data_IF_425185166844
#
_entry.id   IF_425185166844
#
_cell.length_a   1.000
_cell.length_b   1.000
_cell.length_c   1.000
_cell.angle_alpha   90.00
_cell.angle_beta   90.00
_cell.angle_gamma   90.00
#
_symmetry.space_group_name_H-M   'P 1'
#
loop_
_entity.id
_entity.type
_entity.pdbx_description
1 polymer ?
#
# COMPACT_ATOMS: atom_id res chain seq x y z
N UNK A 1 4.09 8.19 -30.95
CA UNK A 1 3.94 8.26 -29.27
C UNK A 1 3.15 6.89 -29.11
N UNK A 2 4.09 6.07 -28.54
CA UNK A 2 3.71 5.04 -28.55
C UNK A 2 2.26 5.18 -27.24
N UNK A 3 1.25 4.54 -27.22
CA UNK A 3 -0.09 4.80 -26.39
C UNK A 3 0.14 4.19 -24.66
N UNK A 4 0.43 5.53 -23.95
CA UNK A 4 0.39 5.00 -22.59
C UNK A 4 -0.33 4.28 -21.89
N UNK A 5 -1.49 4.16 -22.50
CA UNK A 5 -2.75 3.57 -22.09
C UNK A 5 -2.36 1.90 -22.28
N UNK A 6 -1.84 1.34 -22.79
CA UNK A 6 -1.53 -0.13 -22.90
C UNK A 6 -0.77 -0.61 -20.94
N UNK A 7 0.07 0.46 -20.92
CA UNK A 7 1.24 -0.03 -20.00
C UNK A 7 0.44 0.17 -18.43
N UNK A 8 -0.97 1.10 -18.48
CA UNK A 8 -1.27 1.80 -17.33
C UNK A 8 -2.74 0.15 -17.14
N UNK A 9 -3.39 0.23 -17.83
CA UNK A 9 -4.08 -1.23 -17.86
C UNK A 9 -3.46 -2.41 -17.33
N UNK A 10 -2.02 -2.85 -17.86
CA UNK A 10 -1.47 -4.47 -17.74
C UNK A 10 -0.78 -3.79 -16.17
N UNK A 11 -0.35 -2.48 -15.93
CA UNK A 11 -0.56 -2.70 -14.52
C UNK A 11 -1.14 -2.46 -13.43
N UNK A 12 -2.42 -2.80 -13.89
CA UNK A 12 -3.58 -2.61 -12.59
C UNK A 12 -4.17 -4.18 -13.03
N UNK A 13 -4.22 -4.55 -14.24
CA UNK A 13 -4.36 -6.16 -14.49
C UNK A 13 -3.40 -6.78 -13.28
N UNK A 14 -1.78 -6.65 -13.53
CA UNK A 14 -1.19 -7.61 -13.01
C UNK A 14 -1.37 -7.53 -11.61
N UNK A 15 -1.41 -6.47 -10.82
CA UNK A 15 -1.98 -5.68 -9.12
C UNK A 15 -3.15 -6.75 -8.65
N UNK A 16 -4.26 -6.60 -9.71
CA UNK A 16 -5.00 -7.56 -9.55
C UNK A 16 -5.18 -8.93 -9.32
N UNK A 17 -4.88 -9.63 -10.05
CA UNK A 17 -4.01 -10.87 -10.06
C UNK A 17 -3.34 -11.18 -9.16
N UNK A 18 -2.31 -10.61 -9.02
CA UNK A 18 -1.61 -11.04 -7.31
C UNK A 18 -3.01 -11.14 -6.58
N UNK A 19 -3.92 -9.80 -6.47
CA UNK A 19 -4.43 -9.65 -4.88
C UNK A 19 -5.52 -10.87 -4.72
N UNK A 20 -6.25 -11.64 -6.34
CA UNK A 20 -6.62 -12.99 -6.74
C UNK A 20 -6.06 -14.21 -6.28
N UNK A 21 -5.15 -14.18 -6.60
CA UNK A 21 -4.06 -14.98 -6.14
C UNK A 21 -3.62 -15.18 -4.98
N UNK A 22 -3.83 -14.37 -3.75
CA UNK A 22 -3.29 -14.26 -2.32
C UNK A 22 -4.62 -14.74 -1.53
N UNK A 23 -5.81 -15.12 -2.27
CA UNK A 23 -7.00 -15.57 -1.74
C UNK A 23 -6.80 -17.08 -1.37
N UNK A 24 -6.63 -17.41 0.15
CA UNK A 24 -6.62 -19.18 0.56
C UNK A 24 -7.41 -19.59 -0.04
N UNK A 25 -7.73 -20.87 -0.43
CA UNK A 25 -7.98 -22.00 -1.38
C UNK A 25 -9.41 -21.71 -0.82
N UNK A 26 -9.66 -22.36 0.35
CA UNK A 26 -11.08 -22.19 1.17
C UNK A 26 -12.44 -21.43 0.97
N UNK A 27 -11.38 -20.08 0.42
CA UNK A 27 -12.23 -18.71 0.63
C UNK A 27 -12.91 -18.29 -0.66
N UNK A 28 -13.40 -19.89 -1.96
CA UNK A 28 -14.00 -20.06 -3.38
C UNK A 28 -15.15 -18.91 -3.30
N UNK A 29 -15.71 -18.47 -2.69
CA UNK A 29 -17.02 -17.03 -3.15
C UNK A 29 -16.04 -16.28 -3.01
N UNK A 30 -15.56 -15.78 -2.12
CA UNK A 30 -14.99 -14.46 -2.38
C UNK A 30 -13.95 -14.80 -3.48
N UNK A 31 -12.94 -15.69 -3.66
CA UNK A 31 -12.40 -15.38 -4.42
C UNK A 31 -12.80 -14.97 -6.23
N UNK A 32 -14.08 -15.68 -6.40
CA UNK A 32 -15.19 -15.93 -7.59
C UNK A 32 -15.67 -14.62 -7.95
N UNK A 33 -16.18 -13.61 -6.34
CA UNK A 33 -16.74 -12.12 -6.48
C UNK A 33 -15.15 -11.35 -6.73
N UNK A 34 -14.43 -11.73 -6.16
CA UNK A 34 -12.97 -11.45 -6.54
C UNK A 34 -13.06 -10.66 -7.89
N UNK A 35 -12.97 -12.28 -8.83
CA UNK A 35 -12.55 -12.09 -10.21
C UNK A 35 -14.10 -11.24 -11.14
N UNK A 36 -14.97 -11.53 -10.70
CA UNK A 36 -15.91 -10.90 -11.13
C UNK A 36 -15.99 -9.50 -10.62
N UNK A 37 -15.74 -8.78 -10.02
CA UNK A 37 -15.28 -7.37 -9.61
C UNK A 37 -14.18 -6.89 -10.44
N UNK A 38 -13.50 -7.57 -10.37
CA UNK A 38 -12.04 -7.34 -11.32
C UNK A 38 -12.44 -7.40 -13.10
N UNK A 39 -13.27 -8.11 -13.45
CA UNK A 39 -13.56 -8.11 -14.85
C UNK A 39 -14.42 -7.12 -15.33
N UNK A 40 -15.72 -6.45 -13.74
CA UNK A 40 -16.16 -5.14 -14.36
C UNK A 40 -15.60 -4.39 -14.18
N UNK A 41 -14.39 -3.88 -13.26
CA UNK A 41 -13.80 -2.51 -13.39
C UNK A 41 -13.03 -2.77 -14.68
N UNK A 42 -12.47 -3.96 -14.86
CA UNK A 42 -12.02 -4.17 -16.47
C UNK A 42 -12.28 -3.28 -17.02
N UNK A 43 -13.66 -3.95 -17.63
CA UNK A 43 -14.52 -3.46 -19.00
C UNK A 43 -14.84 -1.98 -18.66
N UNK A 44 -15.03 -1.51 -17.49
CA UNK A 44 -15.63 0.17 -17.22
C UNK A 44 -14.56 0.86 -17.84
N UNK A 45 -12.71 0.37 -17.38
CA UNK A 45 -12.31 1.35 -17.65
C UNK A 45 -10.90 1.34 -18.88
N UNK A 46 -11.57 0.01 -19.28
CA UNK A 46 -11.40 -0.33 -20.74
C UNK A 46 -11.52 0.26 -21.51
N UNK A 47 -13.17 0.89 -21.40
CA UNK A 47 -13.76 1.84 -22.61
C UNK A 47 -13.34 2.23 -23.64
N UNK A 48 -13.89 3.31 -24.52
CA UNK A 48 -13.31 4.05 -25.59
C UNK A 48 -13.15 5.74 -24.70
N UNK A 49 -14.72 5.89 -23.71
CA UNK A 49 -13.92 6.62 -22.49
C UNK A 49 -14.33 5.91 -21.27
N UNK A 50 -13.18 5.99 -20.29
CA UNK A 50 -12.69 5.13 -19.26
C UNK A 50 -14.53 6.02 -18.43
N UNK A 51 -14.81 4.94 -17.70
CA UNK A 51 -15.57 4.99 -16.45
C UNK A 51 -14.96 4.73 -15.01
N UNK A 52 -14.84 5.77 -14.08
CA UNK A 52 -14.80 5.68 -12.67
C UNK A 52 -15.40 4.41 -12.05
N UNK A 53 -14.74 3.09 -11.64
CA UNK A 53 -15.18 2.24 -11.09
C UNK A 53 -15.47 2.24 -9.79
N UNK A 54 -16.71 3.13 -9.58
CA UNK A 54 -17.50 3.28 -8.21
C UNK A 54 -18.04 2.27 -7.65
N UNK A 55 -18.26 1.80 -5.97
CA UNK A 55 -18.55 0.54 -5.95
C UNK A 55 -20.30 0.27 -6.50
N UNK A 56 -21.25 1.22 -5.96
CA UNK A 56 -22.54 1.33 -6.89
C UNK A 56 -22.41 1.27 -8.61
N UNK A 57 -21.39 2.07 -9.09
CA UNK A 57 -21.45 1.57 -10.65
C UNK A 57 -21.08 -0.06 -10.82
N UNK A 58 -20.10 -0.78 -10.00
CA UNK A 58 -19.23 -2.29 -10.35
C UNK A 58 -20.68 -3.04 -9.67
N UNK A 59 -21.64 -2.49 -8.75
CA UNK A 59 -22.78 -3.47 -8.41
C UNK A 59 -23.69 -3.25 -9.50
N UNK A 60 -24.12 -2.13 -9.91
CA UNK A 60 -25.00 -2.55 -10.63
C UNK A 60 -24.45 -3.29 -12.94
N UNK A 61 -23.36 -3.11 -13.07
CA UNK A 61 -23.39 -3.25 -14.18
C UNK A 61 -22.90 -4.93 -13.41
N UNK A 62 -22.33 -5.00 -12.51
CA UNK A 62 -22.12 -6.38 -12.17
C UNK A 62 -23.48 -7.66 -12.03
N UNK A 63 -24.62 -6.66 -11.71
CA UNK A 63 -25.93 -7.53 -11.43
C UNK A 63 -26.61 -7.77 -12.93
N UNK A 64 -26.03 -7.21 -14.09
CA UNK A 64 -26.55 -7.10 -15.34
C UNK A 64 -25.97 -8.76 -15.91
N UNK A 65 -24.91 -9.38 -15.05
CA UNK A 65 -24.04 -10.52 -15.26
C UNK A 65 -24.48 -11.45 -14.47
N UNK A 66 -24.28 -11.15 -13.23
CA UNK A 66 -24.32 -12.37 -12.32
C UNK A 66 -25.74 -11.49 -11.06
N UNK A 67 -27.54 -12.30 -11.25
CA UNK A 67 -27.71 -11.89 -9.96
C UNK A 67 -27.81 -11.54 -8.61
N UNK A 68 -26.63 -12.43 -8.23
CA UNK A 68 -25.46 -12.96 -6.88
C UNK A 68 -24.33 -11.84 -6.72
N UNK A 69 -23.84 -10.95 -7.97
CA UNK A 69 -23.06 -10.07 -7.54
C UNK A 69 -23.27 -9.40 -6.41
N UNK A 70 -22.17 -9.10 -5.46
CA UNK A 70 -21.91 -8.49 -4.39
C UNK A 70 -22.82 -7.06 -4.29
N UNK A 71 -23.24 -6.61 -3.12
CA UNK A 71 -24.06 -5.20 -2.98
C UNK A 71 -23.00 -3.95 -3.02
N UNK A 72 -23.26 -2.99 -3.24
CA UNK A 72 -22.44 -1.78 -3.80
C UNK A 72 -21.77 -1.87 -2.15
N UNK A 73 -22.45 -1.77 -1.05
CA UNK A 73 -21.97 -1.98 0.20
C UNK A 73 -20.84 -3.19 0.53
N UNK A 74 -21.27 -4.69 0.15
CA UNK A 74 -20.00 -5.27 0.00
C UNK A 74 -19.04 -4.80 -0.49
N UNK A 75 -18.96 -4.42 -1.54
CA UNK A 75 -17.79 -4.22 -2.44
C UNK A 75 -16.66 -3.01 -1.97
N UNK A 76 -17.56 -2.22 -1.16
CA UNK A 76 -16.80 -1.42 -0.25
C UNK A 76 -15.77 -1.95 0.31
N UNK A 77 -16.49 -2.63 1.32
CA UNK A 77 -15.59 -2.92 2.82
C UNK A 77 -15.29 -4.26 2.83
N UNK A 78 -15.29 -5.25 1.78
CA UNK A 78 -14.77 -6.40 1.54
C UNK A 78 -14.16 -6.78 0.11
N UNK A 79 -14.39 -5.72 -0.86
CA UNK A 79 -13.35 -5.81 -2.52
C UNK A 79 -13.25 -4.56 -2.68
N UNK A 80 -12.99 -3.40 -1.47
CA UNK A 80 -11.82 -2.25 -1.91
C UNK A 80 -10.97 -1.97 -2.11
N UNK A 81 -9.93 -2.81 -2.08
CA UNK A 81 -7.98 -2.54 -2.58
C UNK A 81 -8.42 -2.73 -4.17
N UNK A 82 -9.30 -3.31 -4.32
CA UNK A 82 -9.41 -4.14 -6.10
C UNK A 82 -9.64 -2.84 -6.62
N UNK A 83 -10.97 -2.14 -6.01
CA UNK A 83 -11.62 -0.69 -6.51
C UNK A 83 -10.52 0.21 -6.57
N UNK A 84 -9.69 0.19 -5.56
CA UNK A 84 -8.76 1.60 -5.18
C UNK A 84 -7.66 0.81 -6.71
N UNK A 85 -7.04 0.02 -6.99
CA UNK A 85 -6.39 -0.31 -7.94
C UNK A 85 -6.79 0.00 -9.21
N UNK A 86 -8.15 0.24 -9.69
CA UNK A 86 -8.90 0.40 -11.10
C UNK A 86 -9.18 1.69 -10.86
N UNK A 87 -9.73 2.45 -9.65
CA UNK A 87 -9.83 3.76 -9.87
C UNK A 87 -8.24 4.73 -9.77
N UNK A 88 -7.43 4.28 -9.42
CA UNK A 88 -5.98 4.63 -9.62
C UNK A 88 -5.66 4.71 -11.68
N UNK A 89 -5.76 3.33 -12.00
CA UNK A 89 -5.55 3.02 -13.43
C UNK A 89 -6.38 4.38 -14.26
N UNK A 90 -8.03 4.24 -13.85
CA UNK A 90 -8.72 5.34 -14.56
C UNK A 90 -8.54 6.91 -14.38
N UNK A 91 -8.13 7.18 -12.94
CA UNK A 91 -7.14 8.53 -12.98
C UNK A 91 -5.91 8.48 -14.21
N UNK A 92 -4.88 7.98 -13.89
CA UNK A 92 -3.98 7.55 -14.47
C UNK A 92 -4.25 7.58 -15.96
N UNK A 93 -5.13 7.15 -16.56
CA UNK A 93 -5.83 7.11 -17.88
C UNK A 93 -6.47 8.57 -18.44
N UNK A 94 -7.10 9.47 -17.13
CA UNK A 94 -7.62 10.51 -17.43
C UNK A 94 -6.54 11.43 -17.54
N UNK A 95 -5.25 10.99 -16.99
CA UNK A 95 -4.15 11.63 -16.85
C UNK A 95 -2.87 11.63 -17.86
N UNK A 96 -3.36 10.99 -18.97
CA UNK A 96 -2.45 10.84 -20.11
C UNK A 96 -2.34 11.83 -20.79
N UNK A 97 -2.78 12.58 -20.82
CA UNK A 97 -2.79 14.24 -21.32
C UNK A 97 -1.93 14.88 -20.75
N UNK A 98 -2.29 14.88 -19.53
CA UNK A 98 -1.10 15.49 -18.60
C UNK A 98 -0.02 15.24 -18.48
N UNK A 99 1.37 15.89 -18.58
CA UNK A 99 2.71 16.06 -18.78
C UNK A 99 2.74 14.99 -17.13
N UNK A 100 3.58 14.17 -17.55
CA UNK A 100 3.94 13.39 -15.77
C UNK A 100 4.40 14.28 -14.70
N UNK A 101 3.71 14.16 -13.54
CA UNK A 101 4.03 14.55 -12.50
C UNK A 101 5.43 15.20 -12.24
N UNK A 102 6.31 15.83 -13.03
CA UNK A 102 7.37 16.30 -12.49
C UNK A 102 7.91 16.37 -11.26
N UNK A 103 8.89 15.57 -10.63
CA UNK A 103 8.98 15.54 -9.68
C UNK A 103 9.21 17.03 -8.48
N UNK A 104 8.73 17.11 -7.35
CA UNK A 104 9.88 18.70 -7.30
C UNK A 104 10.99 18.57 -7.13
N UNK A 105 11.55 17.71 -6.64
CA UNK A 105 13.35 17.92 -7.21
C UNK A 105 13.69 18.01 -8.58
N UNK A 106 12.77 17.71 -9.40
CA UNK A 106 13.33 17.51 -10.39
C UNK A 106 12.97 19.36 -11.30
N UNK A 107 11.73 19.73 -10.81
CA UNK A 107 11.44 20.80 -10.81
C UNK A 107 12.60 21.79 -10.03
N UNK A 108 12.97 21.31 -8.90
CA UNK A 108 14.33 22.41 -8.14
C UNK A 108 15.22 22.08 -9.08
N UNK A 109 15.55 21.56 -9.29
CA UNK A 109 16.63 21.39 -10.37
C UNK A 109 16.90 21.50 -11.68
N UNK A 110 15.97 22.05 -11.96
CA UNK A 110 16.07 22.77 -13.57
C UNK A 110 16.99 23.95 -13.83
N UNK A 111 18.30 23.58 -14.82
CA UNK A 111 18.88 25.08 -14.70
C UNK A 111 18.15 25.94 -15.85
N UNK A 112 18.40 26.88 -15.53
CA UNK A 112 17.89 28.28 -15.66
C UNK A 112 18.79 29.16 -16.69
N UNK A 113 19.78 28.64 -16.84
CA UNK A 113 21.09 29.14 -17.98
C UNK A 113 20.34 29.77 -18.98
N UNK A 114 19.89 28.68 -19.55
CA UNK A 114 19.41 28.88 -21.31
C UNK A 114 17.92 29.53 -21.36
N UNK A 115 17.60 30.09 -19.68
CA UNK A 115 16.25 30.77 -20.58
C UNK A 115 16.26 32.26 -20.22
N UNK A 116 15.81 33.15 -20.64
CA UNK A 116 15.56 34.97 -20.53
C UNK A 116 15.45 34.93 -19.44
N UNK A 117 15.39 36.43 -19.24
CA UNK A 117 15.76 37.29 -17.68
C UNK A 117 14.51 37.11 -17.27
N UNK A 118 13.57 36.93 -17.89
CA UNK A 118 12.11 37.43 -17.56
C UNK A 118 11.25 35.54 -17.30
N UNK A 119 11.27 34.93 -18.72
CA UNK A 119 11.81 33.22 -18.01
C UNK A 119 12.06 32.95 -16.80
N UNK A 120 13.27 33.55 -16.56
CA UNK A 120 14.31 32.88 -15.31
C UNK A 120 12.98 33.44 -13.57
N UNK A 121 12.82 35.27 -13.77
CA UNK A 121 12.64 35.31 -12.95
C UNK A 121 11.25 34.40 -12.34
N UNK A 122 10.62 34.25 -13.15
CA UNK A 122 9.68 33.51 -13.31
C UNK A 122 9.62 31.56 -12.73
N UNK A 123 10.79 31.41 -12.78
CA UNK A 123 10.78 29.91 -13.19
C UNK A 123 11.40 29.74 -11.16
N UNK A 124 12.28 30.86 -11.33
CA UNK A 124 12.72 31.03 -9.79
C UNK A 124 11.59 31.54 -8.88
N UNK A 125 10.52 32.16 -9.25
CA UNK A 125 9.48 32.56 -8.44
C UNK A 125 8.35 31.43 -8.27
N UNK A 126 8.28 30.36 -9.24
CA UNK A 126 7.49 29.39 -9.14
C UNK A 126 8.67 28.35 -8.54
N UNK A 127 9.65 28.06 -8.12
CA UNK A 127 10.76 27.56 -7.26
C UNK A 127 10.32 27.72 -5.90
N UNK A 128 10.52 29.12 -5.66
CA UNK A 128 10.50 29.77 -4.21
C UNK A 128 8.81 29.40 -3.97
N UNK A 129 7.77 29.78 -4.54
CA UNK A 129 6.47 28.71 -3.73
C UNK A 129 6.48 27.48 -3.81
N UNK A 130 6.95 26.42 -4.87
CA UNK A 130 7.10 25.49 -4.61
C UNK A 130 8.19 24.65 -3.38
N UNK A 131 9.36 25.65 -2.76
CA UNK A 131 9.77 25.05 -1.84
C UNK A 131 8.53 25.66 -0.09
N UNK A 132 8.10 26.58 -0.38
CA UNK A 132 7.32 27.15 0.52
C UNK A 132 6.24 26.68 0.83
N UNK A 133 5.57 25.58 -0.28
CA UNK A 133 4.21 24.65 -0.18
C UNK A 133 5.09 23.46 0.54
N UNK A 134 6.42 22.93 0.32
CA UNK A 134 6.62 21.89 0.63
C UNK A 134 6.95 22.35 2.33
N UNK A 135 7.35 23.43 2.85
CA UNK A 135 7.27 23.41 4.21
C UNK A 135 6.29 23.64 4.96
N UNK A 136 5.63 24.48 4.20
CA UNK A 136 3.90 23.87 5.30
C UNK A 136 3.19 23.15 5.11
N UNK A 137 3.35 21.76 4.29
CA UNK A 137 3.05 20.78 4.16
C UNK A 137 3.71 20.22 5.36
N UNK A 138 5.12 20.04 5.43
CA UNK A 138 5.52 19.48 6.23
C UNK A 138 5.45 20.18 7.94
N UNK A 139 5.09 21.40 8.06
CA UNK A 139 4.85 22.00 9.34
C UNK A 139 3.28 21.82 10.00
N UNK A 140 2.30 21.39 8.64
CA UNK A 140 1.19 20.63 8.76
C UNK A 140 0.98 19.05 9.21
N UNK A 141 2.03 18.61 8.96
CA UNK A 141 2.41 17.08 9.39
C UNK A 141 2.68 17.31 10.75
N UNK A 142 3.81 18.48 11.12
CA UNK A 142 4.08 18.18 12.04
C UNK A 142 2.92 18.65 13.25
N UNK A 143 2.54 19.64 13.09
CA UNK A 143 0.78 20.08 13.84
C UNK A 143 0.20 18.73 14.14
N UNK A 144 -0.16 17.78 12.67
CA UNK A 144 -1.06 16.31 13.01
C UNK A 144 -0.28 15.73 13.98
N UNK A 145 0.73 15.84 13.77
CA UNK A 145 1.70 14.71 14.69
C UNK A 145 1.71 15.27 16.22
N UNK A 146 1.07 16.16 16.24
CA UNK A 146 1.51 17.53 17.49
C UNK A 146 0.09 16.95 18.28
N UNK A 147 -0.81 17.46 17.49
CA UNK A 147 -2.59 17.66 17.68
C UNK A 147 -3.25 16.69 17.58
N UNK A 148 -3.10 16.12 16.83
CA UNK A 148 -3.76 14.72 16.70
C UNK A 148 -3.14 13.63 17.31
N UNK A 149 -3.82 13.38 18.63
CA UNK A 149 -3.59 11.98 19.65
C UNK A 149 -3.69 10.74 18.49
N UNK A 150 -3.22 10.55 17.61
CA UNK A 150 -3.15 8.88 17.41
C UNK A 150 -3.27 8.39 18.62
N UNK A 151 -4.72 7.84 18.78
CA UNK A 151 -5.64 7.24 19.69
C UNK A 151 -4.36 5.71 20.23
N UNK A 152 -2.94 5.53 20.44
CA UNK A 152 -2.71 4.42 20.88
C UNK A 152 -3.44 4.53 22.09
N UNK A 153 -4.55 4.54 22.98
CA UNK A 153 -5.46 4.30 23.63
C UNK A 153 -5.91 2.59 23.69
N UNK A 154 -4.33 1.94 24.08
CA UNK A 154 -4.37 0.86 24.54
C UNK A 154 -4.13 -0.24 23.23
N UNK A 155 -3.20 -1.01 22.88
CA UNK A 155 -3.44 -2.10 22.40
C UNK A 155 -4.56 -2.76 23.50
N UNK A 156 -5.71 -3.29 22.66
CA UNK A 156 -6.19 -4.17 23.78
C UNK A 156 -5.72 -4.91 24.62
N UNK A 157 -6.38 -5.83 26.00
CA UNK A 157 -5.24 -6.21 26.76
C UNK A 157 -5.42 -7.81 25.84
N UNK A 158 -5.95 -8.27 24.61
CA UNK A 158 -6.00 -9.20 23.41
C UNK A 158 -4.37 -8.93 22.60
N UNK A 159 -4.62 -7.76 22.24
CA UNK A 159 -3.05 -7.54 21.71
C UNK A 159 -1.83 -7.19 22.42
N UNK A 160 -2.11 -7.09 23.65
CA UNK A 160 -1.15 -7.23 24.55
C UNK A 160 -0.73 -8.69 24.89
N UNK A 161 -1.69 -9.50 24.71
CA UNK A 161 -1.46 -11.06 25.08
C UNK A 161 -1.22 -11.54 23.91
N UNK A 162 -1.47 -11.17 22.78
CA UNK A 162 -0.75 -12.05 21.77
C UNK A 162 0.67 -11.37 21.06
N UNK A 163 0.87 -10.54 21.71
CA UNK A 163 2.16 -10.10 21.54
C UNK A 163 3.30 -10.96 22.30
N UNK A 164 3.25 -11.36 23.80
CA UNK A 164 3.64 -11.67 24.19
C UNK A 164 3.81 -12.79 24.11
N UNK A 165 2.59 -13.71 23.44
CA UNK A 165 2.77 -15.60 22.98
C UNK A 165 3.08 -15.71 21.71
N UNK A 166 2.92 -14.59 21.14
CA UNK A 166 4.04 -14.00 19.78
C UNK A 166 5.68 -14.36 19.99
N UNK A 167 6.25 -13.60 21.30
CA UNK A 167 7.74 -13.15 21.80
C UNK A 167 7.87 -15.10 22.25
N UNK A 168 6.92 -15.36 23.14
CA UNK A 168 7.40 -16.20 23.39
C UNK A 168 7.46 -17.65 22.88
N UNK A 169 6.89 -17.73 21.68
CA UNK A 169 6.65 -18.70 20.87
C UNK A 169 7.99 -18.52 19.53
N UNK A 170 8.68 -17.24 19.43
CA UNK A 170 9.49 -17.12 18.87
C UNK A 170 10.74 -17.39 19.72
N UNK A 171 10.78 -17.24 21.11
CA UNK A 171 11.75 -17.73 21.77
C UNK A 171 12.05 -19.57 21.65
N UNK A 172 10.98 -20.09 22.21
CA UNK A 172 10.58 -21.64 21.66
C UNK A 172 11.27 -22.30 20.39
N UNK A 173 11.05 -21.30 19.16
CA UNK A 173 11.20 -21.89 17.83
C UNK A 173 12.98 -21.49 18.07
N UNK A 174 13.72 -20.76 18.43
CA UNK A 174 14.96 -20.55 18.54
C UNK A 174 15.54 -21.43 19.37
N UNK A 175 15.24 -21.75 20.22
CA UNK A 175 15.75 -22.74 21.21
C UNK A 175 15.69 -23.88 20.96
N UNK A 176 14.50 -24.78 19.97
CA UNK A 176 14.32 -25.64 19.67
C UNK A 176 15.09 -25.75 18.30
N UNK A 177 16.10 -24.99 17.81
CA UNK A 177 17.00 -25.08 16.71
C UNK A 177 16.09 -25.41 15.33
N UNK A 178 14.91 -24.98 15.31
CA UNK A 178 14.30 -24.18 13.69
C UNK A 178 14.66 -22.85 13.10
N UNK A 179 15.38 -22.17 14.15
CA UNK A 179 16.10 -20.69 13.38
C UNK A 179 17.34 -21.12 13.31
N UNK A 180 17.86 -21.18 11.48
CA UNK A 180 18.93 -21.52 11.30
C UNK A 180 19.46 -20.42 9.83
N UNK A 181 20.67 -20.26 9.72
CA UNK A 181 20.45 -19.33 8.33
C UNK A 181 19.73 -17.85 8.57
N UNK A 182 19.20 -17.55 9.41
CA UNK A 182 18.35 -16.27 9.57
C UNK A 182 17.12 -16.79 9.47
N UNK A 183 16.83 -17.61 8.85
CA UNK A 183 14.89 -18.23 8.64
C UNK A 183 14.14 -19.23 9.05
N UNK A 184 12.89 -19.19 9.44
CA UNK A 184 12.50 -20.47 9.94
C UNK A 184 12.46 -21.76 8.91
N UNK A 185 12.42 -22.87 9.65
CA UNK A 185 12.74 -24.29 8.69
C UNK A 185 11.60 -25.38 9.43
N UNK A 186 11.58 -26.29 9.13
CA UNK A 186 10.78 -27.43 8.64
C UNK A 186 11.71 -29.02 9.04
N UNK A 187 11.89 -29.13 10.30
CA UNK A 187 12.52 -30.94 10.58
C UNK A 187 12.31 -32.17 10.38
N UNK A 188 10.96 -32.08 10.28
CA UNK A 188 10.82 -33.42 10.44
C UNK A 188 9.49 -34.26 9.60
N UNK A 189 8.52 -33.25 9.06
CA UNK A 189 7.47 -33.40 8.41
C UNK A 189 7.10 -32.91 6.83
N UNK A 190 8.38 -31.93 6.35
CA UNK A 190 8.61 -31.50 4.95
C UNK A 190 9.93 -31.75 4.64
N UNK A 191 10.19 -31.62 3.90
CA UNK A 191 11.71 -32.16 3.01
C UNK A 191 12.84 -31.02 4.29
N UNK A 192 13.71 -31.42 4.79
CA UNK A 192 14.45 -31.34 5.98
C UNK A 192 15.45 -30.03 4.96
N UNK A 193 15.03 -28.44 5.55
CA UNK A 193 15.72 -27.58 5.34
C UNK A 193 14.72 -26.21 4.20
N UNK A 194 13.28 -26.93 4.13
CA UNK A 194 12.57 -26.52 3.48
C UNK A 194 12.57 -25.01 4.30
N UNK A 195 12.24 -23.83 4.25
CA UNK A 195 12.02 -22.24 4.77
C UNK A 195 10.91 -22.17 4.76
N UNK A 196 10.05 -22.08 5.95
CA UNK A 196 8.98 -21.60 5.96
C UNK A 196 8.51 -19.87 5.82
N UNK A 197 10.06 -19.18 6.07
CA UNK A 197 9.77 -17.91 6.64
C UNK A 197 11.47 -17.41 6.32
N UNK A 198 10.88 -16.22 5.71
CA UNK A 198 12.40 -15.78 4.96
C UNK A 198 13.09 -14.99 6.11
N UNK A 199 13.95 -15.04 5.97
CA UNK A 199 15.06 -14.30 7.20
C UNK A 199 14.42 -12.71 7.48
N UNK A 200 13.86 -12.19 6.55
CA UNK A 200 13.81 -10.48 6.75
C UNK A 200 12.16 -10.66 7.68
N UNK A 201 11.70 -11.51 7.18
CA UNK A 201 10.17 -11.27 8.00
C UNK A 201 10.54 -11.47 9.64
N UNK A 202 11.61 -12.91 9.46
CA UNK A 202 11.38 -13.30 10.65
C UNK A 202 11.88 -12.28 11.53
N UNK A 203 12.98 -11.19 11.37
CA UNK A 203 13.69 -10.42 11.95
C UNK A 203 13.12 -9.29 12.40
N UNK A 204 11.91 -8.93 11.03
CA UNK A 204 10.73 -7.89 11.74
C UNK A 204 10.00 -8.65 12.83
N UNK A 205 9.11 -9.49 12.93
CA UNK A 205 9.05 -10.28 13.94
C UNK A 205 9.17 -10.16 15.10
N UNK A 206 10.70 -10.42 15.29
CA UNK A 206 11.33 -10.67 16.36
C UNK A 206 12.01 -9.12 16.74
N UNK A 207 11.81 -7.94 15.81
CA UNK A 207 12.35 -6.47 16.12
C UNK A 207 11.10 -5.75 16.78
N UNK A 208 9.70 -6.27 16.45
CA UNK A 208 8.23 -5.71 16.19
C UNK A 208 7.75 -6.52 18.19
N UNK A 209 8.31 -7.83 18.61
CA UNK A 209 8.17 -8.24 19.61
C UNK A 209 9.07 -7.79 20.27
N UNK A 210 10.35 -7.93 20.67
CA UNK A 210 11.09 -6.67 21.18
C UNK A 210 10.59 -5.49 21.38
N UNK A 211 10.31 -4.87 20.49
CA UNK A 211 10.07 -3.25 21.04
C UNK A 211 9.31 -3.13 21.67
N UNK A 212 7.69 -4.83 21.89
CA UNK A 212 6.84 -4.34 22.27
C UNK A 212 6.73 -4.81 24.01
N UNK A 213 8.02 -5.53 24.23
CA UNK A 213 8.17 -6.55 25.33
C UNK A 213 9.16 -5.36 26.16
N UNK A 214 9.78 -4.28 25.57
CA UNK A 214 11.27 -3.62 25.69
C UNK A 214 10.32 -2.19 26.07
N UNK A 215 9.59 -1.82 24.97
CA UNK A 215 8.91 -0.09 24.67
C UNK A 215 7.68 -0.25 25.34
N UNK A 216 7.02 -1.04 26.18
CA UNK A 216 6.00 -1.44 27.53
C UNK A 216 6.48 -1.08 28.34
N UNK A 217 7.76 -0.48 28.96
CA UNK A 217 7.68 0.62 30.32
C UNK A 217 8.89 1.59 29.61
N UNK A 218 8.89 1.96 28.21
CA UNK A 218 9.36 3.32 27.98
C UNK A 218 9.27 3.49 26.46
N UNK A 219 8.35 4.54 25.92
CA UNK A 219 7.80 5.57 24.96
C UNK A 219 8.17 4.72 23.85
N UNK A 220 7.54 4.26 23.12
CA UNK A 220 7.19 4.01 20.92
C UNK A 220 7.45 5.51 20.77
N UNK A 221 7.87 6.98 21.34
CA UNK A 221 8.14 7.72 21.07
C UNK A 221 9.13 8.28 20.18
N UNK A 222 10.50 7.38 20.43
CA UNK A 222 11.59 7.99 19.93
C UNK A 222 12.46 7.03 18.83
N UNK A 223 11.47 6.06 18.33
CA UNK A 223 11.99 5.32 17.52
C UNK A 223 11.85 5.79 15.69
N UNK A 224 11.25 6.81 15.12
CA UNK A 224 10.91 7.40 14.17
C UNK A 224 11.84 8.78 14.02
N UNK A 225 12.46 9.05 14.82
CA UNK A 225 13.30 10.26 14.73
C UNK A 225 14.96 10.16 14.00
N UNK A 226 15.66 8.86 13.73
CA UNK A 226 16.79 8.85 13.40
C UNK A 226 17.38 8.33 12.28
N UNK A 227 16.19 8.07 11.21
CA UNK A 227 16.36 7.14 9.71
C UNK A 227 16.09 8.31 8.73
N UNK A 228 16.26 9.56 9.03
CA UNK A 228 16.28 11.35 7.81
C UNK A 228 17.63 11.95 8.50
N UNK A 229 18.35 11.54 8.40
CA UNK A 229 19.78 12.40 8.78
C UNK A 229 20.81 12.07 7.38
#
# INVERSE_FOLDING_TARGET
MKSRKTPILQLAEKKSLELIEAVIEDRVRHRANLENVHHVCRALVSRATPLLPTAKLVSEEGLLRDRNFPSPQTIYNSYGQLLRIWRRAYHDLRNINSQDTVSPDQILNVSVMDFDEGSRAVIQELKRHLKEVIQRNNALKDILYREVPVRTDGASAEVGAAMDTLFDWLELVRDAGFWQGGGLYVTRSTPIGTMIMEPFVLSELERLARIWRTGGKTKLSDAVGDEIS
#
